data_IF_062376010654
#
_entry.id   IF_062376010654
#
_cell.length_a   1.000
_cell.length_b   1.000
_cell.length_c   1.000
_cell.angle_alpha   90.00
_cell.angle_beta   90.00
_cell.angle_gamma   90.00
#
_symmetry.space_group_name_H-M   'P 1'
#
loop_
_entity.id
_entity.type
_entity.pdbx_description
1 polymer ?
#
# COMPACT_ATOMS: atom_id res chain seq x y z
N UNK A 1 31.17 2.46 -9.17
CA UNK A 1 31.12 3.01 -7.54
C UNK A 1 30.18 2.03 -7.38
N UNK A 2 29.65 1.40 -6.36
CA UNK A 2 29.30 0.19 -5.64
C UNK A 2 28.55 1.75 -4.76
N UNK A 3 26.91 1.33 -5.30
CA UNK A 3 25.81 1.93 -4.68
C UNK A 3 25.84 1.79 -3.40
N UNK A 4 25.47 2.38 -1.68
CA UNK A 4 24.88 1.37 -0.79
C UNK A 4 23.67 1.66 -0.87
N UNK A 5 23.50 0.13 -1.22
CA UNK A 5 22.27 -0.31 -1.39
C UNK A 5 21.51 -0.52 0.38
N UNK A 6 20.38 -0.07 0.42
CA UNK A 6 19.16 0.14 1.37
C UNK A 6 18.45 -0.76 1.23
N UNK A 7 18.35 -1.37 2.53
CA UNK A 7 16.81 -2.40 3.18
C UNK A 7 15.89 -1.75 4.25
N UNK A 8 14.48 -1.33 2.97
CA UNK A 8 13.99 -0.80 4.63
C UNK A 8 13.08 -1.88 5.39
N UNK A 9 12.20 -2.42 6.65
CA UNK A 9 11.97 -3.05 7.29
C UNK A 9 11.06 -2.52 8.24
N UNK A 10 10.23 -3.11 8.07
CA UNK A 10 9.40 -3.00 9.57
C UNK A 10 8.81 -3.92 10.36
N UNK A 11 8.97 -3.86 11.69
CA UNK A 11 8.64 -4.75 13.02
C UNK A 11 7.34 -4.01 13.80
N UNK A 12 6.86 -4.79 13.93
CA UNK A 12 5.26 -4.37 14.92
C UNK A 12 5.19 -5.37 15.96
N UNK A 13 4.57 -4.62 16.85
CA UNK A 13 3.74 -5.64 18.35
C UNK A 13 2.75 -5.68 18.09
N UNK A 14 1.86 -6.14 18.89
CA UNK A 14 0.50 -7.10 18.17
C UNK A 14 -0.47 -6.14 18.45
N UNK A 15 -1.14 -6.62 17.75
CA UNK A 15 -2.25 -5.66 17.50
C UNK A 15 -3.70 -5.61 18.74
N UNK A 16 -3.90 -4.38 19.22
CA UNK A 16 -5.50 -3.99 20.22
C UNK A 16 -5.94 -3.66 19.82
N UNK A 17 -7.45 -4.70 19.38
CA UNK A 17 -8.35 -4.61 18.49
C UNK A 17 -9.54 -3.27 19.47
N UNK A 18 -9.36 -3.41 20.33
CA UNK A 18 -10.41 -2.39 21.17
C UNK A 18 -9.93 -1.08 21.92
N UNK A 19 -8.90 -0.48 20.99
CA UNK A 19 -8.22 0.61 21.50
C UNK A 19 -8.85 2.35 21.24
N UNK A 20 -9.31 2.78 22.54
CA UNK A 20 -9.87 3.76 22.56
C UNK A 20 -9.80 4.92 21.59
N UNK A 21 -10.40 5.26 20.77
CA UNK A 21 -10.44 6.74 19.76
C UNK A 21 -10.05 8.31 20.60
N UNK A 22 -8.81 7.84 21.19
CA UNK A 22 -8.13 8.86 21.56
C UNK A 22 -7.66 10.04 20.91
N UNK A 23 -7.06 11.44 20.93
CA UNK A 23 -6.51 11.86 20.25
C UNK A 23 -6.52 12.17 19.08
N UNK A 24 -8.13 12.29 18.59
CA UNK A 24 -8.04 12.25 17.12
C UNK A 24 -7.87 10.87 16.14
N UNK A 25 -7.68 10.14 16.87
CA UNK A 25 -7.98 8.39 16.23
C UNK A 25 -8.81 7.80 15.84
N UNK A 26 -9.10 7.57 14.62
CA UNK A 26 -10.63 7.21 14.16
C UNK A 26 -11.18 5.56 14.75
N UNK A 27 -12.39 6.37 14.97
CA UNK A 27 -12.99 4.83 15.83
C UNK A 27 -13.41 3.48 14.94
N UNK A 28 -13.06 2.27 15.41
CA UNK A 28 -12.79 1.36 15.09
C UNK A 28 -11.83 0.80 14.63
N UNK A 29 -10.62 1.86 13.99
CA UNK A 29 -9.33 1.14 13.49
C UNK A 29 -8.33 0.50 15.20
N UNK A 30 -7.63 -0.50 15.15
CA UNK A 30 -7.06 -0.99 15.98
C UNK A 30 -5.73 -0.36 16.55
N UNK A 31 -5.03 -0.75 17.51
CA UNK A 31 -3.90 -0.02 17.84
C UNK A 31 -2.90 -0.88 18.08
N UNK A 32 -1.48 -0.61 17.39
CA UNK A 32 0.05 -1.09 17.86
C UNK A 32 0.54 -0.67 18.52
N UNK A 33 1.08 -0.83 19.65
CA UNK A 33 1.57 0.19 20.34
C UNK A 33 3.24 0.48 20.26
N UNK A 34 3.73 0.07 19.39
CA UNK A 34 4.88 -0.04 18.77
C UNK A 34 5.23 -0.38 17.16
N UNK A 35 5.33 0.29 16.36
CA UNK A 35 5.46 0.06 15.23
C UNK A 35 7.24 0.90 14.70
N UNK A 36 7.83 -0.01 14.42
CA UNK A 36 9.52 0.28 13.80
C UNK A 36 9.87 0.21 11.96
N UNK A 37 10.54 1.22 11.78
CA UNK A 37 10.74 1.19 10.52
C UNK A 37 12.64 0.87 10.69
N UNK A 38 13.24 -0.16 10.06
CA UNK A 38 14.74 0.04 9.94
C UNK A 38 15.00 0.45 8.99
N UNK A 39 15.97 1.19 9.22
CA UNK A 39 16.43 1.30 7.78
C UNK A 39 18.22 0.43 7.59
N UNK A 40 18.53 -0.59 6.88
CA UNK A 40 19.61 -1.00 6.30
C UNK A 40 20.53 -1.26 5.77
N UNK A 41 21.83 -1.05 5.69
CA UNK A 41 22.97 -1.34 4.96
C UNK A 41 22.64 -2.60 4.46
N UNK A 42 22.60 -3.00 2.89
CA UNK A 42 22.45 -4.50 2.20
C UNK A 42 23.46 -5.10 2.58
N UNK A 43 25.21 -4.34 2.66
CA UNK A 43 26.55 -5.13 2.86
C UNK A 43 26.67 -5.62 3.42
N UNK A 44 26.01 -5.15 4.68
CA UNK A 44 26.37 -5.74 6.14
C UNK A 44 25.23 -6.27 6.76
N UNK A 45 24.44 -5.37 6.85
CA UNK A 45 23.44 -5.65 7.58
C UNK A 45 23.14 -4.80 8.67
N UNK A 46 23.80 -4.00 8.69
CA UNK A 46 24.13 -2.83 10.13
C UNK A 46 23.01 -1.82 9.69
N UNK A 47 22.10 -1.98 10.91
CA UNK A 47 21.11 -0.88 11.11
C UNK A 47 21.68 0.46 10.96
N UNK A 48 21.01 1.29 9.79
CA UNK A 48 21.83 2.52 10.32
C UNK A 48 20.76 3.77 10.12
N UNK A 49 19.47 3.69 10.42
CA UNK A 49 18.80 4.66 11.17
C UNK A 49 17.00 3.58 11.58
N UNK A 50 16.08 4.35 12.65
CA UNK A 50 14.85 4.01 12.90
C UNK A 50 13.76 5.20 13.08
N UNK A 51 12.86 4.99 12.05
CA UNK A 51 11.49 5.38 12.26
C UNK A 51 10.79 4.66 13.21
N UNK A 52 10.04 5.10 14.47
CA UNK A 52 8.84 4.66 15.54
C UNK A 52 7.42 5.21 15.33
N UNK A 53 6.71 4.43 15.24
CA UNK A 53 5.49 4.98 15.69
C UNK A 53 4.60 4.72 16.91
N UNK A 54 4.20 5.01 17.60
CA UNK A 54 3.55 4.72 18.91
C UNK A 54 2.01 4.89 19.06
N UNK A 55 1.53 3.93 19.51
CA UNK A 55 -0.06 3.69 20.06
C UNK A 55 -0.96 4.28 18.30
N UNK A 56 -0.26 3.62 17.34
CA UNK A 56 -0.82 3.51 15.80
C UNK A 56 -0.92 2.42 15.22
N UNK A 57 -1.68 2.43 13.61
CA UNK A 57 -2.03 1.32 12.94
C UNK A 57 -1.33 1.85 11.69
N UNK A 58 -0.27 1.14 11.31
CA UNK A 58 0.19 1.12 9.96
C UNK A 58 -0.39 -0.22 9.13
N UNK A 59 -0.94 0.02 8.02
CA UNK A 59 -1.35 -1.46 7.69
C UNK A 59 -0.08 -2.35 7.02
N UNK A 60 0.61 -3.18 7.69
CA UNK A 60 1.61 -3.62 6.95
C UNK A 60 1.60 -4.81 6.13
N UNK A 61 0.22 -5.78 6.19
CA UNK A 61 0.05 -6.35 5.10
C UNK A 61 -0.33 -5.84 4.00
N UNK A 62 0.63 -6.79 3.02
CA UNK A 62 1.28 -6.25 1.75
C UNK A 62 1.75 -4.91 1.28
N UNK A 63 2.07 -4.23 2.65
CA UNK A 63 2.41 -3.04 2.17
C UNK A 63 1.25 -2.11 2.12
N UNK A 64 0.38 -2.61 2.40
CA UNK A 64 -1.36 -1.94 2.07
C UNK A 64 -0.81 -0.17 2.40
N UNK A 65 0.02 -0.06 3.63
CA UNK A 65 -0.09 1.25 4.56
C UNK A 65 1.59 2.10 3.78
N UNK A 66 2.03 1.19 3.10
CA UNK A 66 3.67 1.78 2.83
C UNK A 66 4.28 1.89 1.46
N UNK A 67 4.18 2.94 0.51
CA UNK A 67 5.07 3.16 -0.59
C UNK A 67 6.52 3.76 -0.69
N UNK A 68 7.10 2.84 -1.28
CA UNK A 68 8.57 3.87 -1.58
C UNK A 68 8.90 4.09 -3.03
N UNK A 69 9.38 5.43 -3.39
CA UNK A 69 9.41 5.86 -4.74
C UNK A 69 10.78 6.53 -4.78
N UNK A 70 12.05 5.65 -5.15
CA UNK A 70 13.22 6.28 -5.53
C UNK A 70 13.26 6.02 -4.07
N UNK A 71 14.09 7.58 -3.31
CA UNK A 71 14.57 7.57 -2.21
C UNK A 71 13.24 8.35 -1.08
N UNK A 72 11.72 8.08 -2.02
CA UNK A 72 10.61 8.77 -0.68
C UNK A 72 9.55 7.81 -0.55
N UNK A 73 9.93 7.59 0.85
CA UNK A 73 8.79 6.55 1.58
C UNK A 73 7.53 7.50 1.72
N UNK A 74 6.80 7.04 1.37
CA UNK A 74 5.30 7.33 2.03
C UNK A 74 4.50 6.11 3.21
N UNK A 75 4.26 6.51 4.39
CA UNK A 75 3.49 5.39 5.73
C UNK A 75 2.32 5.85 5.75
N UNK A 76 1.55 5.70 5.74
CA UNK A 76 0.16 5.87 5.88
C UNK A 76 -0.11 5.10 7.48
N UNK A 77 -0.54 6.48 8.75
CA UNK A 77 -0.97 6.24 9.92
C UNK A 77 -2.61 6.11 9.40
N UNK A 78 -3.17 4.76 9.60
CA UNK A 78 -4.89 4.45 9.26
C UNK A 78 -5.41 5.30 10.41
N UNK A 79 -5.00 4.97 11.47
CA UNK A 79 -5.39 5.41 12.79
C UNK A 79 -5.49 7.03 12.74
N UNK A 80 -4.75 7.55 12.82
CA UNK A 80 -4.85 9.24 12.84
C UNK A 80 -4.58 9.97 11.09
N UNK A 81 -5.02 9.21 10.43
CA UNK A 81 -5.50 9.57 8.85
C UNK A 81 -4.52 10.68 8.34
N UNK A 82 -3.01 10.27 8.61
CA UNK A 82 -1.85 11.22 8.57
C UNK A 82 -0.91 10.30 7.26
N UNK A 83 -0.82 10.86 6.10
CA UNK A 83 0.16 10.30 5.63
C UNK A 83 1.96 11.14 5.72
N UNK A 84 2.84 9.78 6.30
CA UNK A 84 4.33 10.62 6.49
C UNK A 84 5.37 9.75 5.39
N UNK A 85 5.70 11.08 4.65
CA UNK A 85 6.59 11.24 3.34
C UNK A 85 8.15 11.51 5.03
N UNK A 86 8.85 10.35 3.93
CA UNK A 86 10.41 10.87 4.51
C UNK A 86 10.97 10.67 2.91
N UNK A 87 12.36 10.96 3.49
CA UNK A 87 13.15 10.66 2.45
C UNK A 87 14.46 9.72 2.61
N UNK A 88 14.91 8.92 2.37
CA UNK A 88 16.51 7.80 2.42
C UNK A 88 17.19 8.78 2.13
N UNK A 89 18.44 9.17 2.80
CA UNK A 89 19.60 9.93 2.74
C UNK A 89 20.84 9.06 2.24
N UNK A 90 21.93 8.45 0.79
CA UNK A 90 22.41 8.86 0.86
C UNK A 90 23.55 8.28 2.05
N UNK A 91 23.61 9.11 3.19
CA UNK A 91 24.18 9.07 4.17
C UNK A 91 23.72 7.71 5.18
N UNK A 92 22.46 7.61 4.84
CA UNK A 92 22.19 6.09 5.70
C UNK A 92 21.29 6.89 6.85
N UNK A 93 20.18 7.78 6.46
CA UNK A 93 19.57 8.50 7.63
C UNK A 93 18.11 8.30 7.26
N UNK A 94 16.85 8.72 7.84
CA UNK A 94 15.80 8.75 7.79
C UNK A 94 15.09 10.21 7.70
N UNK A 95 15.15 10.77 6.96
CA UNK A 95 14.68 12.55 7.37
C UNK A 95 13.29 12.84 7.02
N UNK A 96 12.39 12.97 7.96
CA UNK A 96 10.90 13.37 7.64
C UNK A 96 11.02 14.63 7.19
N UNK A 97 10.24 14.65 5.62
CA UNK A 97 10.10 15.47 4.57
C UNK A 97 8.55 16.16 5.19
N UNK A 98 7.77 16.01 4.91
CA UNK A 98 6.01 16.18 5.24
C UNK A 98 5.47 15.04 6.61
N UNK A 99 4.30 15.60 6.90
CA UNK A 99 2.98 14.78 7.13
C UNK A 99 1.82 15.56 6.59
N UNK A 100 0.92 15.09 5.84
CA UNK A 100 -0.21 15.11 5.02
C UNK A 100 -1.87 15.18 5.80
N UNK A 101 -2.22 15.30 6.52
CA UNK A 101 -3.66 14.70 7.18
C UNK A 101 -4.75 15.90 7.86
N UNK A 102 -4.01 16.27 8.79
CA UNK A 102 -4.94 17.05 9.32
C UNK A 102 -4.29 18.83 9.19
N UNK A 103 -3.02 19.11 8.60
CA UNK A 103 -1.93 19.79 8.07
C UNK A 103 -1.62 19.36 6.58
N UNK A 104 -2.08 19.87 6.12
CA UNK A 104 -1.26 19.81 4.28
C UNK A 104 0.03 20.90 4.30
N UNK A 105 0.61 22.16 4.88
CA UNK A 105 1.27 23.08 5.44
C UNK A 105 2.09 23.01 6.87
N UNK A 106 3.10 23.12 6.55
CA UNK A 106 3.97 23.33 7.70
C UNK A 106 3.25 24.37 8.79
N UNK A 107 2.53 25.99 7.87
CA UNK A 107 2.50 26.49 8.80
C UNK A 107 0.98 26.94 8.82
N UNK A 108 -0.13 25.94 8.60
CA UNK A 108 -1.44 25.87 8.95
C UNK A 108 -1.48 25.33 10.16
N UNK A 109 -1.19 24.96 11.22
CA UNK A 109 -1.46 24.91 12.77
C UNK A 109 -1.57 26.50 13.60
N UNK A 110 -0.32 26.77 12.83
CA UNK A 110 0.17 28.36 13.76
C UNK A 110 -1.33 29.06 13.10
N UNK A 111 -1.77 29.33 11.63
CA UNK A 111 -2.87 29.92 11.17
C UNK A 111 -4.25 29.49 11.44
N UNK A 112 -4.40 28.76 11.88
CA UNK A 112 -5.52 27.44 12.39
C UNK A 112 -5.88 28.27 13.58
N UNK A 113 -5.03 27.97 14.32
CA UNK A 113 -4.36 28.53 15.61
C UNK A 113 -4.81 30.31 15.99
N UNK A 114 -4.64 31.27 15.46
CA UNK A 114 -4.41 32.20 15.14
C UNK A 114 -5.46 32.90 15.25
N UNK A 115 -6.56 31.97 13.94
CA UNK A 115 -8.22 32.77 13.69
C UNK A 115 -8.70 31.93 14.67
N UNK A 116 -9.20 30.90 15.28
CA UNK A 116 -9.23 30.22 16.55
C UNK A 116 -9.26 30.94 17.51
N UNK A 117 -8.36 31.81 18.07
CA UNK A 117 -8.14 33.13 18.96
C UNK A 117 -9.05 34.29 18.70
N UNK A 118 -8.53 34.91 17.49
CA UNK A 118 -9.73 35.83 16.56
C UNK A 118 -11.27 35.60 17.26
N UNK A 119 -12.03 34.52 17.02
CA UNK A 119 -13.26 34.09 17.05
C UNK A 119 -13.19 34.05 18.74
N UNK A 120 -12.58 33.50 19.16
CA UNK A 120 -13.07 33.95 21.18
C UNK A 120 -13.28 35.03 21.15
N UNK A 121 -12.32 36.10 20.87
CA UNK A 121 -12.26 37.89 21.38
C UNK A 121 -13.14 38.01 21.02
N UNK A 122 -14.19 37.87 19.81
CA UNK A 122 -15.48 38.54 19.28
C UNK A 122 -16.29 38.42 20.04
N UNK A 123 -16.83 37.10 20.74
CA UNK A 123 -17.88 36.57 21.38
C UNK A 123 -17.69 36.92 22.74
N UNK A 124 -16.64 37.55 23.34
CA UNK A 124 -16.36 38.42 24.60
C UNK A 124 -16.91 39.79 24.32
N UNK A 125 -16.69 40.21 23.43
CA UNK A 125 -17.49 41.62 23.13
C UNK A 125 -19.09 41.79 23.13
N UNK A 126 -19.77 40.66 22.93
CA UNK A 126 -21.44 40.01 22.76
C UNK A 126 -21.92 39.73 24.53
N UNK A 127 -20.96 40.09 25.72
CA UNK A 127 -21.36 39.09 26.63
C UNK A 127 -21.43 40.35 28.17
N UNK A 128 -20.81 41.76 27.60
CA UNK A 128 -20.74 42.54 28.51
C UNK A 128 -21.77 43.67 28.65
N UNK A 129 -23.21 42.83 29.64
CA UNK A 129 -23.72 43.38 30.18
C UNK A 129 -24.76 42.11 31.04
N UNK A 130 -24.08 41.53 32.50
CA UNK A 130 -24.64 41.35 33.40
C UNK A 130 -23.28 41.38 34.53
N UNK A 131 -23.45 41.86 36.39
CA UNK A 131 -22.98 41.73 37.17
C UNK A 131 -22.90 40.78 38.33
N UNK A 132 -21.96 40.65 38.42
CA UNK A 132 -22.12 39.84 39.88
C UNK A 132 -22.29 38.21 40.77
N UNK A 133 -21.23 37.74 40.69
CA UNK A 133 -20.87 36.44 41.89
C UNK A 133 -20.95 35.20 41.72
N UNK A 134 -20.27 34.53 41.37
CA UNK A 134 -19.15 33.44 42.54
C UNK A 134 -18.04 33.55 42.49
N UNK A 135 -17.03 33.34 43.29
CA UNK A 135 -16.03 32.39 43.23
C UNK A 135 -16.14 31.04 43.48
N UNK A 136 -15.69 30.29 42.98
CA UNK A 136 -14.26 29.46 43.45
C UNK A 136 -14.26 27.97 41.62
N UNK A 137 -12.89 27.44 41.83
CA UNK A 137 -12.27 26.48 41.42
C UNK A 137 -11.79 26.23 39.94
N UNK A 138 -10.93 26.88 39.64
CA UNK A 138 -9.77 26.69 38.09
C UNK A 138 -9.01 25.37 38.61
N UNK A 139 -9.69 24.59 37.99
CA UNK A 139 -8.53 23.41 37.22
C UNK A 139 -9.03 22.40 36.34
N UNK A 140 -9.66 23.00 35.10
CA UNK A 140 -10.05 22.35 33.91
C UNK A 140 -9.24 22.94 32.50
N UNK A 141 -7.72 22.18 32.26
CA UNK A 141 -7.42 22.33 31.30
C UNK A 141 -7.34 21.94 30.90
N UNK A 142 -7.86 21.77 29.63
CA UNK A 142 -7.75 21.19 28.02
C UNK A 142 -8.58 19.98 27.27
N UNK A 143 -9.61 20.46 27.53
CA UNK A 143 -10.93 19.64 26.91
C UNK A 143 -11.19 20.79 26.02
N UNK A 144 -10.81 20.88 25.11
CA UNK A 144 -11.90 21.26 23.88
C UNK A 144 -13.02 20.63 23.25
N UNK A 145 -14.09 20.43 23.28
CA UNK A 145 -14.70 20.24 22.84
C UNK A 145 -14.56 19.73 20.88
N UNK A 146 -14.39 18.64 21.12
CA UNK A 146 -14.64 18.08 20.05
C UNK A 146 -15.47 18.03 18.99
N UNK A 147 -16.80 18.53 19.27
CA UNK A 147 -17.98 17.95 18.02
C UNK A 147 -18.13 19.16 17.55
N UNK A 148 -17.35 20.55 17.73
CA UNK A 148 -17.54 21.60 16.79
C UNK A 148 -16.10 22.00 16.31
N UNK A 149 -15.07 20.78 16.05
CA UNK A 149 -13.45 20.98 14.85
C UNK A 149 -13.85 20.99 13.44
N UNK A 150 -13.80 22.14 13.02
CA UNK A 150 -14.02 22.69 11.78
C UNK A 150 -13.02 21.30 10.87
N UNK A 151 -13.81 20.61 9.75
CA UNK A 151 -12.69 19.82 8.85
C UNK A 151 -11.84 20.85 8.58
N UNK A 152 -10.51 20.17 8.57
CA UNK A 152 -9.25 20.80 8.43
C UNK A 152 -8.17 20.20 7.26
N UNK A 153 -7.18 20.28 6.71
CA UNK A 153 -6.38 19.32 5.75
C UNK A 153 -6.70 18.57 4.48
N UNK A 154 -6.72 17.78 4.38
CA UNK A 154 -6.93 16.90 3.37
C UNK A 154 -8.34 16.99 3.27
N UNK A 155 -9.16 16.78 4.30
CA UNK A 155 -10.71 16.45 4.07
C UNK A 155 -11.16 17.80 3.48
N UNK A 156 -11.20 18.74 4.14
CA UNK A 156 -11.10 19.86 3.65
C UNK A 156 -11.37 20.45 2.07
N UNK A 157 -9.92 20.14 2.02
CA UNK A 157 -9.65 20.12 0.44
C UNK A 157 -10.30 19.59 -0.44
N UNK A 158 -10.53 18.16 -0.15
CA UNK A 158 -11.67 17.03 -0.70
C UNK A 158 -12.88 17.54 -0.96
N UNK A 159 -13.48 17.82 -0.07
CA UNK A 159 -15.18 18.53 -0.01
C UNK A 159 -15.04 19.82 -1.18
N UNK A 160 -14.04 20.52 -0.95
CA UNK A 160 -13.99 21.50 -1.52
C UNK A 160 -14.07 21.65 -2.94
N UNK A 161 -13.04 20.44 -3.64
CA UNK A 161 -12.67 19.95 -4.63
C UNK A 161 -14.22 19.70 -5.19
N UNK A 162 -14.86 18.73 -4.23
CA UNK A 162 -16.14 18.06 -4.73
C UNK A 162 -16.96 19.22 -5.01
N UNK A 163 -17.24 20.18 -4.15
CA UNK A 163 -18.21 20.96 -4.15
C UNK A 163 -18.10 22.07 -5.45
N UNK A 164 -16.58 22.51 -5.32
CA UNK A 164 -16.20 23.67 -6.31
C UNK A 164 -16.40 22.67 -8.30
N UNK A 165 -16.36 21.64 -8.18
CA UNK A 165 -16.41 20.55 -9.14
C UNK A 165 -17.74 21.12 -9.40
N UNK A 166 -18.76 20.41 -8.87
CA UNK A 166 -20.02 20.41 -8.83
C UNK A 166 -21.01 21.78 -9.04
N UNK A 167 -20.37 22.86 -8.42
CA UNK A 167 -20.10 24.15 -8.77
C UNK A 167 -20.58 24.59 -9.85
N UNK A 168 -19.49 24.43 -10.66
CA UNK A 168 -18.93 24.91 -11.65
C UNK A 168 -19.75 23.95 -13.28
N UNK A 169 -20.04 22.93 -12.80
CA UNK A 169 -20.27 21.70 -14.05
C UNK A 169 -21.89 22.84 -14.39
N UNK A 170 -22.35 23.76 -13.81
CA UNK A 170 -24.06 24.15 -14.19
C UNK A 170 -23.96 25.65 -14.46
N UNK A 171 -24.38 26.17 -15.23
CA UNK A 171 -24.00 27.84 -15.42
C UNK A 171 -25.82 28.11 -14.96
N UNK A 172 -26.88 27.58 -14.80
CA UNK A 172 -27.63 28.32 -13.96
C UNK A 172 -28.34 28.13 -13.18
N UNK A 173 -28.29 28.79 -12.14
CA UNK A 173 -28.82 29.02 -11.01
C UNK A 173 -29.32 28.25 -9.80
N UNK A 174 -30.49 27.91 -10.32
CA UNK A 174 -31.39 27.14 -9.79
C UNK A 174 -30.94 25.07 -9.74
N UNK A 175 -30.54 25.16 -11.10
CA UNK A 175 -30.69 24.30 -11.26
C UNK A 175 -29.08 23.49 -10.52
N UNK A 176 -27.98 24.55 -10.54
CA UNK A 176 -26.94 24.43 -9.36
C UNK A 176 -27.25 23.79 -7.92
N UNK A 177 -28.09 24.95 -7.65
CA UNK A 177 -28.28 24.70 -6.43
C UNK A 177 -29.24 23.37 -6.04
N UNK A 178 -30.00 22.68 -6.50
CA UNK A 178 -30.25 20.98 -7.01
C UNK A 178 -29.72 20.24 -7.34
N UNK A 179 -28.47 20.91 -8.09
CA UNK A 179 -27.44 19.33 -8.30
C UNK A 179 -26.14 19.38 -6.80
N UNK A 180 -26.30 20.50 -6.16
CA UNK A 180 -25.72 20.43 -5.08
C UNK A 180 -26.30 19.79 -3.76
N UNK A 181 -27.34 20.33 -3.79
CA UNK A 181 -28.22 19.44 -3.05
C UNK A 181 -28.43 18.01 -2.90
N UNK A 182 -28.75 17.28 -4.28
CA UNK A 182 -28.67 15.97 -4.54
C UNK A 182 -27.45 15.04 -4.36
N UNK A 183 -26.07 15.66 -5.21
CA UNK A 183 -25.27 15.02 -5.18
C UNK A 183 -23.91 15.46 -4.23
N UNK A 184 -24.32 16.35 -3.45
CA UNK A 184 -22.90 17.20 -2.65
C UNK A 184 -23.72 17.26 -1.10
N UNK A 185 -24.74 18.06 -0.93
CA UNK A 185 -24.97 17.94 0.85
C UNK A 185 -25.93 16.60 1.33
N UNK A 186 -26.30 15.51 0.14
CA UNK A 186 -27.30 14.34 0.41
C UNK A 186 -26.05 13.32 0.88
N UNK A 187 -24.98 13.05 0.25
CA UNK A 187 -23.56 12.39 0.39
C UNK A 187 -22.25 13.24 1.27
N UNK A 188 -22.69 14.42 1.95
CA UNK A 188 -22.10 14.84 2.90
C UNK A 188 -20.94 14.60 4.02
N UNK A 189 -22.08 13.41 4.53
CA UNK A 189 -21.59 12.69 6.01
C UNK A 189 -20.93 11.42 5.48
N UNK A 190 -21.10 10.82 4.14
CA UNK A 190 -20.49 10.09 3.80
C UNK A 190 -19.02 10.35 2.88
N UNK A 191 -18.68 12.25 2.85
CA UNK A 191 -17.78 11.85 1.98
C UNK A 191 -16.74 12.43 3.50
N UNK A 192 -17.19 12.92 5.05
CA UNK A 192 -16.85 13.15 5.98
C UNK A 192 -16.13 11.95 6.61
N UNK A 193 -16.81 10.95 6.54
CA UNK A 193 -16.43 9.69 7.07
C UNK A 193 -15.53 9.27 6.40
N UNK A 194 -15.44 8.89 5.05
CA UNK A 194 -13.92 8.81 4.30
C UNK A 194 -12.72 8.99 5.16
N UNK A 195 -12.41 8.00 5.07
CA UNK A 195 -10.97 7.41 5.54
C UNK A 195 -9.70 7.44 4.77
N UNK A 196 -8.75 7.53 5.02
CA UNK A 196 -7.67 7.66 3.78
C UNK A 196 -6.77 5.86 4.21
N UNK A 197 -7.00 4.91 3.07
CA UNK A 197 -6.93 3.48 3.29
C UNK A 197 -5.07 3.21 2.87
N UNK A 198 -4.70 4.02 2.05
CA UNK A 198 -3.79 3.79 1.07
C UNK A 198 -3.43 4.98 0.36
N UNK A 199 -1.80 4.73 -0.04
CA UNK A 199 -1.18 5.92 -0.79
C UNK A 199 -0.30 5.29 -1.87
N UNK A 200 0.18 5.77 -2.64
CA UNK A 200 1.25 5.43 -3.81
C UNK A 200 1.98 6.73 -4.52
N UNK A 201 2.55 6.92 -4.57
CA UNK A 201 3.63 8.05 -5.14
C UNK A 201 3.25 7.91 -7.04
N UNK A 202 2.66 8.75 -7.65
CA UNK A 202 2.35 8.30 -9.24
C UNK A 202 4.28 9.34 -9.96
N UNK A 203 4.46 10.37 -9.30
CA UNK A 203 5.62 11.00 -9.40
C UNK A 203 6.36 11.36 -8.05
N UNK A 204 7.30 12.42 -8.11
CA UNK A 204 7.56 12.86 -6.46
C UNK A 204 6.98 13.71 -5.91
N UNK A 205 5.85 14.29 -6.70
CA UNK A 205 5.06 15.56 -6.27
C UNK A 205 3.73 15.16 -6.37
N UNK A 206 2.98 13.97 -6.98
CA UNK A 206 1.57 13.84 -6.61
C UNK A 206 1.73 12.48 -6.51
N UNK A 207 0.48 11.95 -5.30
CA UNK A 207 0.05 10.93 -4.54
C UNK A 207 -1.69 10.66 -5.17
N UNK A 208 -1.48 9.26 -5.31
CA UNK A 208 -2.50 8.52 -5.42
C UNK A 208 -3.12 7.94 -3.92
N UNK A 209 -4.03 8.63 -3.90
CA UNK A 209 -4.69 8.73 -2.25
C UNK A 209 -6.08 7.46 -2.78
N UNK A 210 -5.98 6.56 -2.27
CA UNK A 210 -7.49 5.64 -1.93
C UNK A 210 -7.81 5.94 -0.39
N UNK A 211 -9.69 6.25 -0.89
CA UNK A 211 -10.65 6.67 0.43
C UNK A 211 -11.69 5.87 0.39
N UNK A 212 -11.87 5.33 1.53
CA UNK A 212 -13.68 4.87 1.88
C UNK A 212 -13.70 4.57 3.40
N UNK A 213 -14.31 3.63 3.52
CA UNK A 213 -15.30 3.19 5.23
C UNK A 213 -13.85 2.47 5.77
N UNK A 214 -14.15 2.85 7.18
CA UNK A 214 -13.32 2.23 8.44
C UNK A 214 -13.41 0.59 7.71
N UNK A 215 -14.68 0.31 7.82
CA UNK A 215 -14.05 -1.07 7.53
C UNK A 215 -13.67 -1.66 6.68
N UNK A 216 -13.44 -0.98 5.20
CA UNK A 216 -12.49 -1.50 4.33
C UNK A 216 -11.39 -1.03 4.30
N UNK A 217 -10.75 -0.05 5.35
CA UNK A 217 -9.47 -0.29 5.45
C UNK A 217 -8.60 -0.88 6.52
N UNK A 218 -9.49 -1.65 7.46
CA UNK A 218 -9.06 -2.63 8.86
C UNK A 218 -9.23 -4.13 8.04
N UNK A 219 -10.31 -4.37 6.79
CA UNK A 219 -10.96 -5.68 6.44
C UNK A 219 -10.04 -6.28 5.50
N UNK A 220 -9.71 -7.29 5.54
CA UNK A 220 -9.02 -8.47 4.73
C UNK A 220 -9.41 -8.88 2.95
N UNK A 221 -11.24 -7.95 3.23
CA UNK A 221 -11.97 -8.08 2.08
C UNK A 221 -12.49 -6.85 1.44
N UNK A 222 -11.77 -5.73 1.17
CA UNK A 222 -11.84 -4.75 0.83
C UNK A 222 -12.62 -3.62 -0.42
N UNK A 223 -13.06 -5.24 -1.29
CA UNK A 223 -13.22 -5.08 -2.37
C UNK A 223 -14.81 -4.85 -2.63
N UNK A 224 -15.15 -5.10 -1.25
CA UNK A 224 -17.02 -4.84 -1.39
C UNK A 224 -17.63 -3.60 -0.95
N UNK A 225 -16.82 -2.59 -0.34
CA UNK A 225 -16.85 -1.37 0.43
C UNK A 225 -16.47 -0.50 -0.75
N UNK A 226 -17.60 0.83 -0.82
CA UNK A 226 -17.24 1.64 -2.00
C UNK A 226 -15.68 2.29 -1.56
N UNK A 227 -15.04 2.59 -3.06
CA UNK A 227 -13.58 3.17 -2.69
C UNK A 227 -13.85 4.36 -3.60
N UNK A 228 -12.98 5.42 -3.10
CA UNK A 228 -12.82 6.49 -4.03
C UNK A 228 -11.17 6.37 -4.16
N UNK A 229 -10.56 7.39 -5.04
CA UNK A 229 -9.40 7.97 -5.34
C UNK A 229 -9.17 8.78 -5.77
N UNK A 230 -8.08 9.84 -5.16
CA UNK A 230 -7.90 11.13 -5.19
C UNK A 230 -6.23 11.31 -5.86
N UNK A 231 -5.95 12.27 -7.19
CA UNK A 231 -5.05 13.00 -7.17
C UNK A 231 -4.62 13.81 -6.31
N UNK A 232 -3.55 13.98 -5.68
CA UNK A 232 -3.31 15.43 -4.73
C UNK A 232 -1.51 15.65 -5.18
N UNK A 233 -1.16 16.61 -5.68
CA UNK A 233 -0.52 17.44 -5.53
C UNK A 233 0.13 17.94 -4.02
N UNK A 234 0.99 17.13 -3.76
CA UNK A 234 2.16 17.43 -2.44
C UNK A 234 2.45 18.92 -2.45
N UNK A 235 2.91 19.64 -3.77
CA UNK A 235 3.66 20.83 -3.56
C UNK A 235 2.80 22.19 -3.46
N UNK A 236 1.37 21.85 -4.13
CA UNK A 236 0.42 23.03 -4.42
C UNK A 236 -0.14 22.67 -3.37
N UNK A 237 -0.75 21.76 -2.58
CA UNK A 237 -1.59 21.22 -1.57
C UNK A 237 -3.02 20.89 -1.90
N UNK A 238 -3.02 20.54 -3.84
CA UNK A 238 -4.45 20.79 -4.12
C UNK A 238 -5.00 19.13 -4.83
N UNK A 239 -5.81 19.30 -4.30
CA UNK A 239 -7.07 18.08 -4.84
C UNK A 239 -6.80 17.76 -6.83
N UNK A 240 -6.39 17.51 -7.09
CA UNK A 240 -6.33 17.24 -8.93
C UNK A 240 -7.65 16.76 -9.76
N UNK A 241 -8.11 15.37 -8.82
CA UNK A 241 -8.62 15.01 -9.41
C UNK A 241 -9.41 13.80 -8.63
N UNK A 242 -10.72 13.41 -8.35
CA UNK A 242 -10.99 12.95 -7.80
C UNK A 242 -12.50 11.52 -8.60
N UNK A 243 -12.11 10.10 -8.12
CA UNK A 243 -13.09 9.24 -8.77
C UNK A 243 -13.46 8.15 -8.23
N UNK A 244 -14.56 7.86 -8.56
CA UNK A 244 -14.53 6.32 -7.75
C UNK A 244 -14.15 5.61 -8.52
N UNK A 245 -13.71 4.23 -7.40
CA UNK A 245 -13.00 3.21 -7.96
C UNK A 245 -13.62 1.67 -8.92
N UNK A 246 -14.66 2.49 -9.73
CA UNK A 246 -15.60 2.24 -10.57
C UNK A 246 -15.65 2.92 -11.93
N UNK A 247 -15.02 3.96 -11.84
CA UNK A 247 -14.75 5.14 -12.94
C UNK A 247 -14.40 4.78 -14.28
N UNK A 248 -15.08 4.67 -15.48
CA UNK A 248 -14.84 4.39 -16.64
C UNK A 248 -13.52 5.24 -17.07
N UNK A 249 -13.78 6.49 -16.67
CA UNK A 249 -12.18 8.01 -17.06
C UNK A 249 -11.20 7.58 -16.52
N UNK A 250 -11.29 6.57 -15.08
CA UNK A 250 -10.27 6.48 -14.82
C UNK A 250 -9.62 5.07 -15.38
N UNK A 251 -10.37 3.85 -15.56
CA UNK A 251 -10.08 3.03 -16.17
C UNK A 251 -9.82 2.93 -17.81
N UNK A 252 -9.89 4.44 -18.33
CA UNK A 252 -9.15 4.64 -19.78
C UNK A 252 -7.63 5.16 -19.46
N UNK A 253 -7.47 6.22 -18.19
CA UNK A 253 -5.87 7.06 -17.73
C UNK A 253 -5.85 6.08 -17.50
N UNK A 254 -5.69 4.40 -16.38
CA UNK A 254 -5.03 3.33 -16.58
C UNK A 254 -4.52 2.68 -17.93
N UNK A 255 -5.65 2.19 -18.33
CA UNK A 255 -5.74 1.35 -19.54
C UNK A 255 -4.67 2.37 -20.63
N UNK A 256 -4.26 3.37 -20.89
CA UNK A 256 -3.90 4.38 -21.79
C UNK A 256 -2.35 4.53 -20.91
N UNK A 257 -2.18 4.78 -19.67
CA UNK A 257 -0.79 5.25 -18.84
C UNK A 257 -0.37 4.22 -17.43
N UNK A 258 -0.91 2.91 -17.99
CA UNK A 258 -0.53 1.96 -16.92
C UNK A 258 0.78 1.78 -16.59
N UNK A 259 1.93 2.16 -17.19
CA UNK A 259 3.43 1.99 -16.83
C UNK A 259 3.44 3.56 -15.49
N UNK A 260 2.96 4.11 -15.98
CA UNK A 260 2.77 5.44 -14.76
C UNK A 260 1.95 5.12 -13.01
N UNK A 261 1.13 3.85 -13.23
CA UNK A 261 1.20 3.76 -11.90
C UNK A 261 2.08 2.23 -11.55
N UNK A 262 2.78 1.95 -12.20
CA UNK A 262 3.71 0.89 -12.01
C UNK A 262 5.54 1.38 -11.14
N UNK A 263 5.14 2.69 -11.41
CA UNK A 263 6.43 3.56 -10.74
C UNK A 263 7.70 2.88 -10.79
N UNK A 264 9.18 2.26 -11.97
CA UNK A 264 10.09 1.69 -11.99
C UNK A 264 10.72 2.74 -11.55
N UNK A 265 11.81 2.24 -10.25
CA UNK A 265 13.14 2.90 -10.17
C UNK A 265 13.81 3.38 -11.43
N UNK A 266 13.73 4.57 -11.98
CA UNK A 266 14.82 5.11 -13.20
C UNK A 266 15.89 4.02 -13.48
N UNK A 267 16.67 3.68 -12.63
CA UNK A 267 17.76 3.51 -12.50
C UNK A 267 18.34 1.56 -12.51
N UNK A 268 17.27 1.22 -12.63
CA UNK A 268 17.38 -0.48 -12.70
C UNK A 268 17.06 -0.85 -14.19
N UNK A 269 18.02 -1.60 -14.69
CA UNK A 269 18.07 -2.72 -16.36
C UNK A 269 17.26 -3.28 -15.54
N UNK A 270 16.64 -4.18 -14.54
CA UNK A 270 16.09 -5.13 -14.70
C UNK A 270 14.62 -5.22 -14.68
N UNK A 271 14.27 -4.23 -14.43
CA UNK A 271 12.87 -3.41 -14.11
C UNK A 271 12.41 -3.43 -15.69
N UNK A 272 13.10 -3.31 -16.80
CA UNK A 272 12.35 -3.80 -17.90
C UNK A 272 12.05 -5.04 -18.27
N UNK A 273 11.93 -6.10 -17.67
CA UNK A 273 11.23 -7.03 -17.84
C UNK A 273 9.43 -7.04 -17.11
N UNK A 274 9.28 -6.07 -16.78
CA UNK A 274 8.11 -5.97 -15.55
C UNK A 274 7.42 -6.15 -17.60
N UNK A 275 6.11 -6.87 -17.40
CA UNK A 275 5.39 -7.13 -18.78
C UNK A 275 3.93 -5.99 -18.19
N UNK A 276 3.66 -4.98 -19.05
CA UNK A 276 2.13 -3.95 -18.97
C UNK A 276 1.50 -4.18 -20.40
N UNK A 277 0.34 -4.00 -20.23
CA UNK A 277 -0.81 -3.60 -21.19
C UNK A 277 0.11 -2.22 -22.16
N UNK A 278 0.61 -1.20 -21.18
CA UNK A 278 0.95 -0.45 -21.84
C UNK A 278 2.56 -0.37 -22.74
N UNK A 279 3.67 -1.20 -22.26
CA UNK A 279 4.64 -1.62 -22.68
C UNK A 279 5.02 -3.15 -23.57
N UNK A 280 3.92 -3.98 -23.52
CA UNK A 280 4.17 -5.07 -23.84
C UNK A 280 2.93 -5.94 -24.87
N UNK A 281 3.07 -5.63 -26.27
CA UNK A 281 1.77 -6.27 -27.19
C UNK A 281 0.98 -7.11 -26.92
N UNK A 282 1.78 -8.35 -26.35
CA UNK A 282 1.22 -9.34 -25.95
C UNK A 282 0.58 -9.61 -24.74
N UNK A 283 0.76 -8.65 -23.77
CA UNK A 283 -0.29 -8.31 -22.50
C UNK A 283 -1.37 -7.47 -23.02
N UNK A 284 -1.09 -6.93 -23.57
CA UNK A 284 -1.99 -5.72 -24.41
C UNK A 284 -3.58 -6.49 -25.29
N UNK A 285 -3.40 -7.60 -25.85
CA UNK A 285 -3.96 -8.10 -26.47
C UNK A 285 -4.37 -9.48 -25.44
N UNK A 286 -3.63 -9.88 -24.59
CA UNK A 286 -4.62 -10.80 -23.75
C UNK A 286 -5.60 -10.14 -22.72
N UNK A 287 -5.12 -8.44 -22.79
CA UNK A 287 -5.93 -7.87 -21.83
C UNK A 287 -7.52 -7.37 -22.41
N UNK A 288 -7.19 -7.18 -24.24
CA UNK A 288 -8.26 -7.11 -24.74
C UNK A 288 -9.33 -8.32 -24.76
N UNK A 289 -8.76 -9.44 -24.76
CA UNK A 289 -9.39 -10.93 -24.98
C UNK A 289 -9.97 -11.13 -23.87
N UNK A 290 -9.81 -10.67 -23.09
CA UNK A 290 -10.11 -11.03 -21.55
C UNK A 290 -11.76 -9.57 -21.24
N UNK A 291 -11.11 -8.41 -21.94
CA UNK A 291 -12.09 -7.41 -21.92
C UNK A 291 -13.45 -7.89 -23.19
N UNK A 292 -13.15 -8.73 -24.36
CA UNK A 292 -14.58 -8.75 -25.24
C UNK A 292 -14.70 -10.12 -24.62
N UNK A 293 -14.29 -11.25 -23.72
CA UNK A 293 -15.22 -12.11 -22.71
C UNK A 293 -15.55 -11.70 -22.02
N UNK A 294 -15.82 -10.76 -21.79
CA UNK A 294 -16.62 -10.16 -20.22
C UNK A 294 -17.86 -9.49 -20.88
N UNK A 295 -18.68 -10.43 -19.89
CA UNK A 295 -20.35 -10.19 -20.20
C UNK A 295 -20.66 -9.02 -19.70
N UNK A 296 -19.90 -8.52 -18.57
CA UNK A 296 -20.17 -7.07 -18.03
C UNK A 296 -19.09 -5.89 -18.23
N UNK A 297 -18.79 -4.84 -18.48
CA UNK A 297 -18.08 -3.95 -18.89
C UNK A 297 -17.93 -3.22 -17.58
N UNK A 298 -18.85 -2.90 -16.57
CA UNK A 298 -18.96 -2.09 -15.17
C UNK A 298 -17.85 -3.48 -14.21
N UNK A 299 -18.18 -4.63 -14.39
CA UNK A 299 -17.48 -5.53 -13.45
C UNK A 299 -16.46 -5.94 -13.64
N UNK A 300 -15.80 -5.84 -15.11
CA UNK A 300 -14.55 -5.88 -15.63
C UNK A 300 -13.88 -4.59 -15.11
N UNK A 301 -14.35 -3.45 -15.28
CA UNK A 301 -13.35 -2.32 -14.81
C UNK A 301 -13.33 -2.13 -13.53
N UNK A 302 -14.35 -2.31 -12.45
CA UNK A 302 -14.27 -2.89 -10.92
C UNK A 302 -13.28 -3.39 -10.42
N UNK A 303 -12.70 -4.51 -11.16
CA UNK A 303 -11.88 -5.31 -11.19
C UNK A 303 -10.65 -4.98 -11.70
N UNK A 304 -10.52 -4.36 -12.81
CA UNK A 304 -9.50 -3.83 -13.24
C UNK A 304 -8.52 -2.44 -12.12
N UNK A 305 -9.45 -1.84 -11.54
CA UNK A 305 -9.09 -0.80 -10.55
C UNK A 305 -9.14 -1.13 -9.31
N UNK A 306 -9.82 -2.90 -8.77
CA UNK A 306 -9.31 -2.73 -7.67
C UNK A 306 -7.88 -2.86 -6.63
N UNK A 307 -6.95 -3.24 -7.86
CA UNK A 307 -5.80 -3.06 -7.42
C UNK A 307 -4.98 -2.01 -7.05
N UNK A 308 -5.84 -0.40 -7.51
CA UNK A 308 -5.25 0.49 -7.77
C UNK A 308 -5.60 0.92 -5.45
N UNK A 309 -4.79 1.73 -4.97
CA UNK A 309 -3.23 2.41 -5.89
C UNK A 309 -2.63 0.89 -5.79
N UNK A 310 -1.47 0.76 -6.56
CA UNK A 310 -0.59 -0.68 -6.34
C UNK A 310 0.33 -0.40 -5.12
N UNK A 311 0.60 -1.71 -4.67
CA UNK A 311 1.41 -1.79 -2.99
C UNK A 311 2.93 -1.98 -4.00
N UNK A 312 3.87 -1.45 -3.01
CA UNK A 312 5.41 -1.71 -3.79
C UNK A 312 5.33 -3.33 -4.43
N UNK A 313 6.33 -3.37 -5.05
CA UNK A 313 6.54 -4.69 -5.73
C UNK A 313 5.53 -6.04 -5.94
N UNK A 314 4.18 -5.01 -6.58
CA UNK A 314 3.72 -5.99 -6.96
C UNK A 314 3.89 -7.10 -7.89
N UNK A 315 4.68 -6.14 -8.83
CA UNK A 315 5.46 -6.83 -10.07
C UNK A 315 6.84 -7.37 -9.83
N UNK A 316 7.45 -8.60 -10.55
CA UNK A 316 8.28 -9.57 -10.29
C UNK A 316 9.04 -8.58 -11.72
N UNK A 317 10.28 -8.20 -11.69
CA UNK A 317 10.78 -7.93 -12.84
C UNK A 317 12.25 -9.18 -13.52
N UNK A 318 11.48 -10.17 -13.27
CA UNK A 318 12.38 -11.57 -13.66
C UNK A 318 11.90 -11.61 -15.14
N UNK A 319 12.94 -12.01 -15.54
CA UNK A 319 12.90 -12.13 -16.90
C UNK A 319 12.21 -13.39 -17.73
N UNK A 320 12.05 -14.67 -16.29
CA UNK A 320 11.11 -15.39 -16.71
C UNK A 320 9.17 -15.31 -17.03
N UNK A 321 9.48 -13.91 -16.46
CA UNK A 321 7.85 -13.38 -16.92
C UNK A 321 7.67 -12.15 -17.72
N UNK A 322 8.87 -12.10 -18.38
CA UNK A 322 8.81 -11.32 -19.46
C UNK A 322 7.79 -12.26 -20.57
N UNK A 323 6.50 -11.34 -20.98
CA UNK A 323 5.58 -11.92 -21.94
C UNK A 323 6.04 -12.16 -23.58
N UNK A 324 6.90 -11.13 -23.38
CA UNK A 324 8.10 -11.31 -25.32
C UNK A 324 8.31 -12.62 -24.99
N UNK A 325 8.86 -12.96 -24.40
CA UNK A 325 9.93 -14.01 -24.26
C UNK A 325 9.16 -15.55 -23.65
N UNK A 326 8.10 -15.86 -22.96
CA UNK A 326 7.53 -16.97 -22.47
C UNK A 326 5.91 -16.11 -22.54
N UNK A 327 5.39 -17.62 -23.19
CA UNK A 327 3.90 -17.86 -22.76
C UNK A 327 3.67 -18.73 -21.26
N UNK A 328 3.20 -18.21 -20.17
CA UNK A 328 2.87 -19.17 -19.38
C UNK A 328 1.24 -19.49 -18.99
N UNK A 329 0.72 -20.19 -18.42
CA UNK A 329 -0.49 -20.80 -17.92
C UNK A 329 -1.49 -20.25 -17.78
N UNK A 330 -2.77 -19.42 -18.02
CA UNK A 330 -3.80 -18.82 -17.69
C UNK A 330 -4.43 -18.98 -16.02
N UNK A 331 -4.05 -20.12 -15.52
CA UNK A 331 -4.71 -19.89 -13.92
C UNK A 331 -3.30 -19.64 -13.40
N UNK A 332 -2.59 -18.81 -13.88
CA UNK A 332 -1.37 -18.44 -13.18
C UNK A 332 -1.25 -16.88 -13.67
N UNK A 333 -2.62 -16.57 -14.31
CA UNK A 333 -2.47 -14.90 -14.97
C UNK A 333 -3.36 -14.50 -13.38
N UNK A 334 -2.17 -14.04 -12.54
CA UNK A 334 -2.02 -12.84 -11.67
C UNK A 334 -3.37 -12.15 -11.55
N UNK A 335 -4.59 -12.08 -11.49
CA UNK A 335 -5.63 -10.98 -11.52
C UNK A 335 -4.93 -9.84 -11.35
N UNK A 336 -5.19 -9.11 -13.27
CA UNK A 336 -4.73 -7.98 -12.91
C UNK A 336 -3.66 -6.71 -11.98
N UNK A 337 -2.85 -7.94 -11.33
CA UNK A 337 -2.18 -6.91 -10.36
C UNK A 337 -1.19 -8.58 -9.89
N UNK A 338 0.19 -8.62 -10.55
CA UNK A 338 1.14 -9.15 -10.55
C UNK A 338 1.33 -8.55 -8.79
N UNK A 339 0.62 -9.99 -7.89
CA UNK A 339 1.17 -9.60 -6.60
C UNK A 339 1.87 -10.84 -6.19
N UNK A 340 3.13 -10.48 -6.14
CA UNK A 340 4.08 -11.54 -5.95
C UNK A 340 4.67 -11.24 -4.77
N UNK A 341 3.59 -11.81 -3.66
CA UNK A 341 3.70 -11.85 -2.60
C UNK A 341 4.68 -12.92 -2.12
N UNK A 342 5.64 -12.30 -1.13
CA UNK A 342 7.26 -13.14 -1.05
C UNK A 342 6.34 -13.90 0.54
N UNK A 343 6.04 -15.13 1.18
CA UNK A 343 6.21 -15.82 1.86
C UNK A 343 6.89 -16.30 2.15
N UNK A 344 8.10 -15.98 3.73
CA UNK A 344 8.89 -17.04 4.04
C UNK A 344 8.75 -17.15 5.46
N UNK A 345 7.91 -19.00 5.47
CA UNK A 345 7.87 -19.30 7.19
C UNK A 345 9.09 -20.17 7.15
N UNK A 346 10.16 -19.46 8.01
CA UNK A 346 11.02 -20.43 8.88
C UNK A 346 10.28 -20.86 9.75
N UNK A 347 10.14 -22.37 9.35
CA UNK A 347 9.86 -23.46 10.72
C UNK A 347 11.21 -23.98 10.76
N UNK A 348 11.42 -24.42 11.88
CA UNK A 348 12.85 -24.80 12.08
C UNK A 348 13.43 -25.93 11.17
N UNK A 349 14.69 -26.17 10.82
CA UNK A 349 15.43 -26.62 9.79
C UNK A 349 15.89 -27.05 8.68
N UNK A 350 15.90 -26.02 7.95
CA UNK A 350 16.71 -25.81 6.89
C UNK A 350 17.93 -25.49 6.90
N UNK A 351 18.71 -25.82 5.53
CA UNK A 351 20.08 -26.43 5.87
C UNK A 351 21.27 -25.04 5.34
N UNK A 352 22.31 -25.05 5.97
CA UNK A 352 22.80 -23.74 5.90
C UNK A 352 23.84 -23.58 4.83
N UNK A 353 23.50 -24.33 3.35
CA UNK A 353 24.38 -23.92 2.15
C UNK A 353 23.78 -22.91 1.30
N UNK A 354 22.18 -22.60 1.22
CA UNK A 354 21.91 -21.54 0.33
C UNK A 354 22.31 -19.95 0.93
N UNK A 355 23.06 -19.42 1.68
CA UNK A 355 22.97 -18.29 2.85
C UNK A 355 23.88 -17.48 2.48
N UNK A 356 24.87 -17.58 2.06
CA UNK A 356 26.40 -16.32 2.00
C UNK A 356 25.67 -14.94 1.57
N UNK A 357 24.63 -14.75 0.88
CA UNK A 357 23.71 -13.12 0.38
C UNK A 357 22.81 -13.38 1.57
N UNK A 358 22.30 -13.98 2.79
CA UNK A 358 21.53 -13.94 3.94
C UNK A 358 22.22 -14.32 5.07
N UNK A 359 23.35 -14.28 4.95
CA UNK A 359 24.49 -14.53 6.05
C UNK A 359 24.57 -13.42 6.99
N UNK A 360 24.09 -12.02 7.24
CA UNK A 360 24.00 -11.19 7.75
C UNK A 360 22.59 -10.73 8.06
N UNK A 361 21.65 -11.07 6.61
CA UNK A 361 20.35 -10.85 7.23
C UNK A 361 19.82 -12.28 8.41
N UNK A 362 20.46 -13.38 8.35
CA UNK A 362 19.82 -14.08 9.03
C UNK A 362 20.61 -14.18 10.97
N UNK A 363 21.85 -13.14 10.90
CA UNK A 363 23.05 -13.33 11.84
C UNK A 363 21.44 -12.05 13.32
N UNK A 364 21.24 -10.81 12.44
CA UNK A 364 19.80 -10.36 12.56
C UNK A 364 19.09 -11.05 13.27
N UNK A 365 18.42 -11.68 12.37
CA UNK A 365 17.03 -12.94 12.69
C UNK A 365 17.12 -13.80 14.21
N UNK A 366 18.16 -13.85 14.23
CA UNK A 366 18.76 -15.19 15.13
C UNK A 366 19.25 -13.85 16.55
N UNK A 367 19.23 -13.20 16.93
CA UNK A 367 19.75 -12.18 17.95
C UNK A 367 18.48 -11.35 18.06
N UNK A 368 17.43 -10.61 17.06
CA UNK A 368 16.22 -10.25 17.20
C UNK A 368 15.03 -11.48 17.67
N UNK A 369 15.21 -12.31 17.80
CA UNK A 369 14.11 -13.50 17.74
C UNK A 369 14.06 -13.83 19.26
N UNK A 370 14.57 -13.12 20.29
CA UNK A 370 14.49 -13.63 21.83
C UNK A 370 13.52 -12.27 22.51
N UNK A 371 12.72 -11.42 21.56
CA UNK A 371 12.11 -10.54 22.28
C UNK A 371 11.09 -9.88 21.55
N UNK A 372 10.42 -10.44 19.92
CA UNK A 372 9.34 -9.69 19.16
C UNK A 372 8.55 -10.56 18.41
N UNK A 373 7.09 -11.37 18.77
CA UNK A 373 5.85 -11.33 17.68
C UNK A 373 6.30 -10.34 16.39
N UNK A 374 6.90 -10.99 15.35
CA UNK A 374 7.26 -9.61 14.18
C UNK A 374 6.92 -9.88 12.63
N UNK A 375 5.74 -9.08 12.16
CA UNK A 375 5.80 -8.91 10.55
C UNK A 375 6.86 -8.45 10.34
N UNK A 376 7.45 -9.05 8.96
CA UNK A 376 8.41 -8.45 8.30
C UNK A 376 8.13 -7.85 6.79
N UNK A 377 8.99 -6.51 6.71
CA UNK A 377 8.64 -5.83 5.64
C UNK A 377 10.43 -6.24 5.07
N UNK A 378 10.65 -5.88 4.05
CA UNK A 378 11.74 -6.03 3.68
C UNK A 378 12.25 -4.38 2.47
N UNK A 379 12.34 -4.43 1.53
CA UNK A 379 12.64 -2.52 0.96
C UNK A 379 14.14 -2.35 0.35
N UNK A 380 14.17 -3.49 -0.52
CA UNK A 380 15.30 -3.34 -1.56
C UNK A 380 15.59 -2.15 -2.46
N UNK A 381 16.38 -1.27 -1.93
CA UNK A 381 16.91 0.13 -2.90
C UNK A 381 17.67 -0.21 -3.74
N UNK A 382 17.88 -0.97 -5.45
CA UNK A 382 18.60 -1.48 -5.99
C UNK A 382 18.70 -2.61 -5.96
N UNK A 383 18.03 -3.88 -6.31
CA UNK A 383 18.27 -4.62 -6.33
C UNK A 383 16.65 -5.62 -6.25
N UNK A 384 15.72 -5.31 -5.86
CA UNK A 384 14.04 -5.77 -5.72
C UNK A 384 13.98 -7.58 -5.20
N UNK A 385 14.05 -8.01 -4.06
CA UNK A 385 13.40 -8.69 -3.55
C UNK A 385 12.66 -8.30 -2.50
N UNK A 386 11.36 -8.66 -2.01
CA UNK A 386 11.04 -8.28 -0.54
C UNK A 386 10.41 -9.82 -0.21
N UNK A 387 10.31 -9.77 1.49
CA UNK A 387 9.22 -10.73 1.87
C UNK A 387 8.16 -10.20 2.71
N UNK A 388 6.66 -10.81 2.35
CA UNK A 388 5.48 -9.92 2.97
C UNK A 388 5.31 -11.00 3.46
N UNK A 389 4.53 -10.58 4.60
CA UNK A 389 4.37 -12.04 5.73
C UNK A 389 3.21 -12.49 5.74
N UNK A 390 2.55 -11.71 4.70
CA UNK A 390 0.76 -12.43 5.01
C UNK A 390 -0.14 -12.21 3.60
N UNK A 391 -0.37 -13.14 2.61
CA UNK A 391 -1.63 -13.48 2.54
C UNK A 391 -1.89 -15.06 1.23
N UNK A 392 -3.00 -15.43 1.62
CA UNK A 392 -3.61 -15.99 0.60
C UNK A 392 -3.12 -16.85 -0.08
N UNK A 393 -2.16 -18.19 0.23
CA UNK A 393 -2.23 -19.08 0.00
C UNK A 393 -3.30 -19.98 -0.82
N UNK A 394 -3.04 -20.16 -2.67
CA UNK A 394 -3.46 -20.62 -3.39
C UNK A 394 -3.35 -22.16 -2.91
N UNK A 395 -4.50 -23.07 -2.93
CA UNK A 395 -4.01 -24.36 -3.15
C UNK A 395 -3.51 -24.83 -4.26
N UNK A 396 -2.86 -25.26 -4.13
CA UNK A 396 -1.34 -25.86 -4.59
C UNK A 396 -2.02 -26.95 -5.58
N UNK A 397 -2.51 -26.42 -6.71
CA UNK A 397 -2.37 -27.05 -8.61
C UNK A 397 -1.13 -28.06 -8.38
N UNK A 398 -1.66 -29.17 -8.20
CA UNK A 398 -0.29 -30.31 -8.75
C UNK A 398 0.53 -29.87 -9.81
N UNK A 399 0.13 -28.95 -10.34
CA UNK A 399 0.61 -28.68 -12.18
C UNK A 399 2.29 -28.04 -11.87
N UNK A 400 2.80 -27.96 -12.91
CA UNK A 400 3.89 -27.62 -13.15
C UNK A 400 4.03 -26.00 -13.48
N UNK A 401 4.57 -24.82 -13.17
CA UNK A 401 4.34 -23.36 -13.68
C UNK A 401 5.29 -23.89 -15.19
N UNK A 402 4.54 -23.72 -16.36
CA UNK A 402 5.07 -24.00 -18.01
C UNK A 402 5.48 -22.82 -18.14
N UNK A 403 6.69 -23.27 -19.10
CA UNK A 403 6.62 -21.36 -19.56
C UNK A 403 7.50 -21.95 -21.15
N UNK A 404 6.26 -21.83 -21.91
CA UNK A 404 6.61 -21.71 -23.41
C UNK A 404 7.24 -20.60 -24.32
N UNK A 405 7.60 -20.89 -25.44
CA UNK A 405 8.34 -19.92 -25.63
C UNK A 405 6.99 -18.85 -27.04
N UNK A 406 7.10 -17.61 -27.07
CA UNK A 406 6.27 -16.56 -27.48
C UNK A 406 6.18 -17.38 -29.12
N UNK A 407 7.95 -17.21 -29.67
CA UNK A 407 7.95 -17.19 -31.13
C UNK A 407 8.17 -19.21 -31.55
N UNK A 408 7.74 -19.79 -30.66
CA UNK A 408 7.29 -21.23 -31.13
C UNK A 408 6.59 -21.77 -30.44
N UNK A 409 4.95 -21.79 -30.08
CA UNK A 409 4.27 -22.00 -29.47
C UNK A 409 4.18 -23.36 -28.87
N UNK A 410 4.28 -24.06 -29.81
CA UNK A 410 4.39 -25.48 -29.68
C UNK A 410 5.87 -26.32 -28.74
N UNK A 411 6.79 -24.91 -28.46
CA UNK A 411 7.61 -25.69 -28.33
C UNK A 411 7.84 -25.44 -26.14
N UNK A 412 7.56 -26.08 -25.51
CA UNK A 412 7.34 -26.01 -24.02
C UNK A 412 9.39 -25.76 -23.85
N UNK A 413 9.75 -24.83 -23.43
CA UNK A 413 11.48 -24.54 -23.21
C UNK A 413 11.73 -24.90 -22.00
N UNK A 414 10.43 -24.89 -20.57
CA UNK A 414 11.55 -25.55 -19.52
C UNK A 414 10.10 -25.78 -18.13
N UNK A 415 9.86 -26.00 -17.44
CA UNK A 415 8.37 -26.55 -16.53
C UNK A 415 9.29 -26.54 -14.99
N UNK A 416 8.59 -25.52 -14.12
CA UNK A 416 9.10 -25.49 -12.68
C UNK A 416 7.88 -26.24 -11.93
N UNK A 417 8.51 -27.37 -11.02
CA UNK A 417 7.91 -28.67 -10.47
C UNK A 417 7.86 -27.92 -9.18
N UNK A 418 6.88 -27.91 -8.12
CA UNK A 418 6.62 -27.63 -6.48
C UNK A 418 7.69 -28.24 -6.05
N UNK A 419 7.81 -29.61 -6.07
CA UNK A 419 8.86 -30.28 -6.06
C UNK A 419 8.47 -32.29 -5.53
N UNK A 420 9.03 -32.95 -5.62
CA UNK A 420 8.67 -34.35 -5.20
C UNK A 420 7.74 -34.46 -3.83
N UNK A 421 6.88 -34.91 -3.89
CA UNK A 421 6.02 -35.40 -3.11
C UNK A 421 6.48 -36.00 -1.61
N UNK A 422 6.64 -35.42 -0.75
CA UNK A 422 7.75 -36.36 0.93
C UNK A 422 5.77 -36.94 1.14
N UNK A 423 6.50 -38.50 0.40
CA UNK A 423 6.01 -39.34 1.52
C UNK A 423 4.58 -39.80 2.41
N UNK A 424 3.49 -39.04 1.72
CA UNK A 424 2.38 -39.15 2.44
C UNK A 424 1.47 -39.87 0.88
N UNK A 425 0.68 -40.31 1.31
CA UNK A 425 -0.13 -41.69 0.73
C UNK A 425 -1.69 -41.03 0.73
N UNK A 426 -1.69 -39.88 1.49
CA UNK A 426 -2.79 -39.43 1.51
C UNK A 426 -3.00 -38.06 0.89
N UNK A 427 -3.39 -38.43 -0.35
CA UNK A 427 -3.35 -37.06 -1.46
C UNK A 427 -4.85 -36.15 -1.00
N UNK A 428 -4.73 -35.87 0.31
CA UNK A 428 -5.87 -35.05 1.04
C UNK A 428 -5.67 -33.84 2.07
N UNK A 429 -4.09 -33.57 1.74
CA UNK A 429 -3.14 -32.50 2.84
C UNK A 429 -3.19 -31.49 1.29
N UNK A 430 -4.06 -30.36 1.82
CA UNK A 430 -4.35 -29.58 1.45
C UNK A 430 -2.67 -28.61 1.26
N UNK A 431 -1.77 -28.52 0.58
CA UNK A 431 -0.32 -27.93 0.55
C UNK A 431 -0.96 -26.59 -0.77
N UNK A 432 0.31 -25.47 -0.05
CA UNK A 432 0.14 -24.64 -0.72
C UNK A 432 1.81 -24.10 -0.93
N UNK A 433 1.86 -23.42 -2.27
CA UNK A 433 2.90 -23.79 -3.23
C UNK A 433 3.14 -22.00 -3.58
N UNK A 434 4.54 -21.60 -2.93
CA UNK A 434 4.85 -20.09 -3.47
C UNK A 434 6.26 -20.18 -4.36
N UNK A 435 6.28 -18.86 -5.16
CA UNK A 435 7.50 -19.34 -5.90
C UNK A 435 8.21 -17.65 -6.28
N UNK A 436 9.53 -17.50 -5.93
CA UNK A 436 10.18 -16.45 -6.25
C UNK A 436 11.07 -16.54 -7.19
N UNK A 437 11.12 -15.27 -8.24
CA UNK A 437 12.12 -15.50 -9.47
C UNK A 437 13.01 -14.45 -8.73
N UNK A 438 14.16 -14.36 -9.25
CA UNK A 438 15.60 -13.81 -8.97
C UNK A 438 15.09 -12.97 -10.62
N UNK A 439 15.39 -11.43 -9.86
CA UNK A 439 14.96 -10.53 -10.86
C UNK A 439 16.32 -10.67 -12.19
N UNK A 440 17.88 -11.44 -12.14
CA UNK A 440 18.70 -10.99 -12.63
C UNK A 440 19.24 -12.49 -12.84
N UNK A 441 19.46 -13.74 -11.79
CA UNK A 441 20.22 -14.41 -11.65
C UNK A 441 19.04 -15.33 -12.43
N UNK A 442 19.27 -16.90 -12.91
CA UNK A 442 18.82 -17.59 -13.50
C UNK A 442 18.03 -18.82 -12.34
N UNK A 443 17.63 -18.29 -11.73
CA UNK A 443 17.43 -18.76 -9.94
C UNK A 443 15.94 -18.71 -10.19
N UNK A 444 15.42 -19.38 -9.08
CA UNK A 444 13.74 -19.52 -8.64
C UNK A 444 13.71 -20.44 -7.20
N UNK A 445 13.04 -19.89 -6.39
CA UNK A 445 12.87 -20.96 -5.08
C UNK A 445 11.55 -21.72 -5.24
N UNK A 446 11.36 -22.29 -4.84
CA UNK A 446 10.01 -22.94 -4.73
C UNK A 446 9.33 -23.22 -3.22
N UNK A 447 8.50 -22.68 -2.44
CA UNK A 447 8.39 -23.07 -0.95
C UNK A 447 6.91 -23.73 -0.39
N UNK A 448 7.24 -24.97 -0.37
CA UNK A 448 6.11 -25.80 0.27
C UNK A 448 5.15 -25.68 1.29
N UNK A 449 4.50 -24.75 1.46
CA UNK A 449 3.72 -25.56 3.09
C UNK A 449 2.59 -26.48 3.30
N UNK A 450 2.46 -26.91 4.29
CA UNK A 450 1.75 -28.16 4.39
C UNK A 450 0.94 -27.66 5.85
N UNK A 451 -0.33 -27.31 5.59
CA UNK A 451 -1.95 -27.31 6.36
C UNK A 451 -1.70 -28.18 8.23
N UNK A 452 -0.61 -28.80 7.91
CA UNK A 452 -0.48 -29.86 8.97
C UNK A 452 0.77 -29.94 9.63
N UNK A 453 1.40 -29.44 10.41
CA UNK A 453 2.59 -29.18 11.35
C UNK A 453 3.75 -30.25 10.72
N UNK A 454 4.09 -30.19 8.93
CA UNK A 454 4.88 -30.94 8.27
C UNK A 454 5.73 -29.35 8.08
N UNK A 455 7.13 -29.79 8.43
CA UNK A 455 8.54 -28.54 7.86
C UNK A 455 8.33 -28.09 6.40
N UNK A 456 8.09 -26.97 5.91
CA UNK A 456 8.21 -26.44 4.78
C UNK A 456 9.22 -26.96 3.44
N UNK A 457 8.90 -27.30 2.60
CA UNK A 457 9.88 -28.23 1.72
C UNK A 457 10.17 -26.69 0.74
N UNK A 458 11.45 -26.39 0.88
CA UNK A 458 12.21 -25.55 -0.18
C UNK A 458 12.86 -26.24 -1.39
N UNK A 459 12.40 -25.37 -2.95
CA UNK A 459 13.23 -26.40 -3.46
C UNK A 459 13.80 -24.93 -4.33
N UNK A 460 15.11 -25.17 -5.03
CA UNK A 460 15.79 -24.60 -5.43
C UNK A 460 16.01 -24.94 -7.06
N UNK A 461 15.45 -23.88 -7.48
CA UNK A 461 15.59 -24.09 -9.52
C UNK A 461 16.69 -23.29 -10.37
N UNK A 462 17.57 -24.12 -10.78
CA UNK A 462 18.51 -23.04 -11.26
C UNK A 462 18.46 -23.38 -13.18
N UNK A 463 18.50 -22.44 -13.46
CA UNK A 463 18.35 -23.13 -14.99
C UNK A 463 19.92 -22.49 -15.53
N UNK A 464 20.23 -23.86 -15.88
CA UNK A 464 21.62 -23.89 -16.82
C UNK A 464 21.78 -23.67 -18.05
#
# INVERSE_FOLDING_TARGET
MESNQFGLFATSTAQIHDAPAVGGAVQGVPSIEKITFHLLRMEDGEILDKKVFSNDFVNLTHNMGVFLYDDLLAIVSLRYQTIHILQIRDSGNLVNVRAIGEFCREDDELFLNSNAQGMSLSDRNKQQQVPENRLENHMHQGQLNTENSFLSGIKQRLLSFIFQGIWNEETDDSLRIQRLRNKFYFHFQDYVDLIIWKVQFLDRHHLLIKFGSVDGGVSRNADHHPAFVAIYNMDTTEIVSFYQNSADELYMLFEKFCDHFHVTSRNSMYMNFVSSHSNNIHALEQLRSIKDKASNSSQFVKKMLASLPFSCQSQSPSPYFDQSLFRFDDKWDWGWGNHLDVIIHLETGCCAYCLRYYETLMLWFLDSWKEIQTEFLLVELVGTFLISATDRHRQSTDHPIKFILRNSPYTLKFKIKPGPEAGSMDGRAKKISSFLFHPILPFALSIQQTLFLQPSVVNIHFRR
#
